data_IF_233233876154
#
_entry.id   IF_233233876154
#
_cell.length_a   1.000
_cell.length_b   1.000
_cell.length_c   1.000
_cell.angle_alpha   90.00
_cell.angle_beta   90.00
_cell.angle_gamma   90.00
#
_symmetry.space_group_name_H-M   'P 1'
#
loop_
_entity.id
_entity.type
_entity.pdbx_description
1 polymer ?
#
# COMPACT_ATOMS: atom_id res chain seq x y z
N UNK A 1 12.58 -24.11 25.37
CA UNK A 1 13.17 -23.09 24.70
C UNK A 1 11.24 -22.16 24.71
N UNK A 2 11.22 -20.99 24.88
CA UNK A 2 10.13 -19.94 24.89
C UNK A 2 10.51 -19.38 23.55
N UNK A 3 9.80 -19.99 22.52
CA UNK A 3 9.76 -19.38 21.09
C UNK A 3 8.95 -18.17 21.00
N UNK A 4 8.89 -16.92 21.15
CA UNK A 4 8.37 -15.85 20.94
C UNK A 4 9.10 -15.34 20.03
N UNK A 5 8.02 -15.29 19.06
CA UNK A 5 8.54 -14.37 17.61
C UNK A 5 8.29 -13.29 17.94
N UNK A 6 9.55 -12.40 18.20
CA UNK A 6 9.71 -11.09 18.16
C UNK A 6 9.04 -10.39 16.67
N UNK A 7 8.66 -9.25 16.49
CA UNK A 7 8.52 -8.34 15.99
C UNK A 7 9.01 -8.29 14.41
N UNK A 8 10.14 -8.23 14.66
CA UNK A 8 11.36 -8.47 13.53
C UNK A 8 11.27 -9.65 12.67
N UNK A 9 11.15 -10.65 13.57
CA UNK A 9 10.91 -12.00 12.79
C UNK A 9 9.54 -11.84 11.88
N UNK A 10 8.55 -11.12 12.17
CA UNK A 10 7.51 -11.04 11.32
C UNK A 10 7.23 -10.42 10.27
N UNK A 11 8.39 -9.03 10.73
CA UNK A 11 8.54 -8.57 9.30
C UNK A 11 9.37 -9.63 8.08
N UNK A 12 9.54 -10.44 8.05
CA UNK A 12 10.08 -11.45 7.34
C UNK A 12 8.68 -12.35 6.35
N UNK A 13 7.40 -12.47 7.11
CA UNK A 13 6.58 -13.02 6.36
C UNK A 13 5.65 -11.87 6.08
N UNK A 14 5.95 -10.50 7.01
CA UNK A 14 4.97 -9.89 6.36
C UNK A 14 5.87 -8.36 6.24
N UNK A 15 6.37 -8.35 4.93
CA UNK A 15 6.98 -7.46 4.51
C UNK A 15 6.88 -6.31 4.58
N UNK A 16 5.47 -5.93 4.45
CA UNK A 16 4.95 -4.60 4.65
C UNK A 16 3.64 -4.05 3.98
N UNK A 17 2.88 -3.15 4.04
CA UNK A 17 1.44 -3.13 3.66
C UNK A 17 1.46 -3.89 2.03
N UNK A 18 0.24 -4.48 1.39
CA UNK A 18 -0.18 -4.80 0.18
C UNK A 18 -1.18 -3.97 -0.11
N UNK A 19 -1.02 -3.22 -0.95
CA UNK A 19 -2.08 -2.15 -1.51
C UNK A 19 -3.10 -2.41 -2.90
N UNK A 20 -4.37 -2.65 -3.18
CA UNK A 20 -4.78 -3.25 -3.79
C UNK A 20 -4.79 -2.69 -5.53
N UNK A 21 -4.22 -1.14 -5.35
CA UNK A 21 -3.60 -0.40 -6.47
C UNK A 21 -2.05 -1.02 -7.02
N UNK A 22 -1.28 -1.12 -6.23
CA UNK A 22 -0.13 -2.04 -6.84
C UNK A 22 0.32 -0.62 -6.12
N UNK A 23 1.36 0.22 -6.28
CA UNK A 23 2.43 0.77 -5.95
C UNK A 23 3.53 0.38 -5.91
N UNK A 24 5.02 1.50 -5.54
CA UNK A 24 6.26 0.79 -5.03
C UNK A 24 6.07 1.64 -3.75
N UNK A 25 6.36 0.62 -2.59
CA UNK A 25 6.72 1.29 -1.23
C UNK A 25 8.38 1.01 -1.51
N UNK A 26 8.72 2.81 -0.71
CA UNK A 26 9.89 3.32 -0.93
C UNK A 26 10.28 3.02 0.55
N UNK A 27 10.12 2.89 1.31
CA UNK A 27 10.47 2.81 3.00
C UNK A 27 11.80 1.40 2.73
N UNK A 28 12.84 1.56 4.12
CA UNK A 28 13.39 0.77 4.57
C UNK A 28 12.95 -0.20 5.19
N UNK A 29 13.76 -1.27 5.63
CA UNK A 29 13.10 -2.26 6.89
C UNK A 29 13.19 -1.61 8.19
N UNK A 30 14.40 -0.82 8.29
CA UNK A 30 13.97 -0.31 9.64
C UNK A 30 12.86 0.51 9.87
N UNK A 31 12.74 1.24 8.60
CA UNK A 31 11.23 1.63 9.01
C UNK A 31 9.68 1.39 8.93
N UNK A 32 9.65 0.23 8.38
CA UNK A 32 8.69 -0.47 8.56
C UNK A 32 8.35 -1.81 9.68
N UNK A 33 9.68 -2.26 10.41
CA UNK A 33 9.58 -2.53 11.62
C UNK A 33 9.41 -1.57 12.89
N UNK A 34 9.98 -0.34 12.96
CA UNK A 34 9.27 0.76 13.54
C UNK A 34 8.05 1.01 13.72
N UNK A 35 7.34 1.09 12.73
CA UNK A 35 6.11 1.53 13.01
C UNK A 35 5.40 0.04 12.99
N UNK A 36 5.52 -1.15 12.71
CA UNK A 36 4.59 -2.51 13.32
C UNK A 36 5.12 -2.32 14.64
N UNK A 37 6.17 -2.10 15.17
CA UNK A 37 6.74 -1.92 16.45
C UNK A 37 5.83 -1.47 17.44
N UNK A 38 5.44 0.42 17.62
CA UNK A 38 5.22 1.50 17.85
C UNK A 38 3.76 0.74 17.47
N UNK A 39 2.80 0.47 16.37
CA UNK A 39 1.52 0.30 16.54
C UNK A 39 0.99 1.87 14.91
N UNK A 40 1.91 2.90 14.91
CA UNK A 40 1.81 4.11 14.18
C UNK A 40 2.93 4.24 13.46
N UNK A 41 2.71 4.55 12.30
CA UNK A 41 4.31 5.07 11.45
C UNK A 41 3.40 5.39 9.99
N UNK A 42 4.48 5.84 8.87
CA UNK A 42 3.77 6.11 7.56
C UNK A 42 4.38 6.03 6.72
N UNK A 43 4.44 5.42 5.55
CA UNK A 43 4.88 4.90 4.70
C UNK A 43 4.80 5.99 3.29
N UNK A 44 5.78 6.35 2.43
CA UNK A 44 5.63 6.55 1.35
C UNK A 44 6.07 5.44 0.37
N UNK A 45 4.29 6.07 -0.96
CA UNK A 45 4.06 4.82 -1.89
C UNK A 45 4.32 5.66 -3.18
N UNK A 46 4.98 5.23 -3.99
CA UNK A 46 5.01 5.65 -5.62
C UNK A 46 3.95 4.88 -6.48
N UNK A 47 4.40 5.61 -7.79
CA UNK A 47 3.28 4.87 -8.99
C UNK A 47 4.61 4.12 -8.91
N UNK A 48 4.08 2.83 -9.95
CA UNK A 48 4.94 2.44 -10.79
C UNK A 48 5.00 2.59 -12.22
N UNK A 49 6.23 2.38 -12.49
CA UNK A 49 7.00 3.20 -14.16
C UNK A 49 7.89 2.35 -14.88
N UNK A 50 7.47 2.81 -16.28
CA UNK A 50 8.26 1.93 -17.17
C UNK A 50 8.78 3.16 -18.12
N UNK A 51 10.09 2.89 -19.03
CA UNK A 51 10.33 3.86 -19.74
C UNK A 51 10.10 3.37 -21.37
N UNK A 52 9.38 3.85 -22.30
CA UNK A 52 9.46 3.40 -23.47
C UNK A 52 10.10 4.47 -24.57
N UNK A 53 10.70 3.69 -25.64
CA UNK A 53 11.31 4.33 -26.50
C UNK A 53 10.31 5.13 -27.49
N UNK A 54 10.29 5.91 -27.91
CA UNK A 54 9.46 6.78 -28.92
C UNK A 54 10.34 7.05 -30.56
N UNK A 55 9.46 7.03 -31.36
CA UNK A 55 10.52 7.04 -32.61
C UNK A 55 10.98 8.45 -33.15
N UNK A 56 11.91 8.48 -33.67
CA UNK A 56 12.57 9.83 -33.23
C UNK A 56 13.87 10.11 -32.43
N UNK A 57 14.20 8.70 -31.21
CA UNK A 57 15.29 8.89 -30.53
C UNK A 57 14.89 9.47 -28.99
N UNK A 58 13.39 10.07 -28.85
CA UNK A 58 13.13 9.89 -27.81
C UNK A 58 12.77 9.15 -26.43
N UNK A 59 12.25 9.85 -25.47
CA UNK A 59 11.37 8.31 -24.61
C UNK A 59 10.36 9.14 -24.21
N UNK A 60 9.21 8.20 -23.29
CA UNK A 60 8.47 8.60 -22.45
C UNK A 60 8.04 7.68 -21.56
N UNK A 61 8.01 8.28 -20.12
CA UNK A 61 7.53 7.28 -18.97
C UNK A 61 6.01 7.07 -19.11
N UNK A 62 5.95 5.95 -18.91
CA UNK A 62 4.68 5.21 -18.80
C UNK A 62 4.46 4.79 -17.19
N UNK A 63 3.57 5.16 -16.58
CA UNK A 63 2.83 4.97 -15.36
C UNK A 63 1.84 3.82 -15.32
N UNK A 64 2.40 2.86 -14.74
CA UNK A 64 1.12 1.05 -14.95
C UNK A 64 0.57 1.02 -13.62
N UNK A 65 1.01 1.76 -12.15
CA UNK A 65 0.26 1.58 -10.98
C UNK A 65 0.31 2.79 -10.39
N UNK A 66 -0.76 3.44 -9.95
CA UNK A 66 -1.09 4.36 -9.25
C UNK A 66 -1.27 4.13 -7.86
N UNK A 67 -0.47 5.05 -6.99
CA UNK A 67 -0.78 5.04 -5.16
C UNK A 67 -1.93 4.84 -4.59
N UNK A 68 -1.94 4.15 -3.76
CA UNK A 68 -3.21 4.15 -3.05
C UNK A 68 -4.49 5.30 -2.57
N UNK A 69 -5.53 5.37 -3.04
CA UNK A 69 -6.51 6.05 -2.54
C UNK A 69 -6.19 7.65 -4.01
N UNK A 70 -5.41 7.35 -4.58
CA UNK A 70 -4.99 8.38 -5.71
C UNK A 70 -5.96 8.41 -6.97
N UNK A 71 -7.28 9.44 -7.05
CA UNK A 71 -7.70 9.51 -7.98
C UNK A 71 -6.92 10.12 -9.55
N UNK A 72 -6.94 9.00 -10.74
CA UNK A 72 -6.35 9.45 -11.67
C UNK A 72 -6.44 10.55 -12.06
N UNK A 73 -7.97 10.91 -12.52
CA UNK A 73 -8.68 11.96 -13.57
C UNK A 73 -7.92 13.06 -12.58
N UNK A 74 -7.86 12.74 -11.23
CA UNK A 74 -7.62 14.42 -10.20
C UNK A 74 -6.05 15.18 -10.46
N UNK A 75 -4.95 13.38 -10.22
CA UNK A 75 -4.14 13.80 -10.81
C UNK A 75 -3.44 14.53 -12.00
N UNK A 76 -4.49 14.18 -13.01
CA UNK A 76 -4.10 14.66 -14.64
C UNK A 76 -4.32 15.88 -14.34
N UNK A 77 -5.62 16.29 -14.08
CA UNK A 77 -5.92 18.02 -14.38
C UNK A 77 -4.75 18.27 -13.31
N UNK A 78 -4.35 18.05 -12.01
CA UNK A 78 -3.37 18.68 -11.44
C UNK A 78 -2.14 18.94 -11.84
N UNK A 79 -1.56 17.17 -12.88
CA UNK A 79 -0.42 17.95 -13.61
C UNK A 79 -0.40 19.02 -14.48
N UNK A 80 -1.90 18.98 -15.70
CA UNK A 80 -1.90 20.16 -16.21
C UNK A 80 -2.10 21.30 -15.66
N UNK A 81 -2.15 21.58 -14.83
CA UNK A 81 -2.82 23.01 -13.80
C UNK A 81 -1.12 23.31 -13.49
N UNK A 82 -0.26 22.63 -13.37
CA UNK A 82 1.08 22.67 -13.16
C UNK A 82 1.91 22.73 -14.03
N UNK A 83 1.78 22.22 -15.53
CA UNK A 83 2.15 22.62 -16.27
C UNK A 83 2.12 23.43 -16.92
N UNK A 84 0.60 24.34 -17.01
CA UNK A 84 0.19 25.52 -17.11
C UNK A 84 1.06 26.95 -16.25
N UNK A 85 0.90 26.50 -14.93
CA UNK A 85 1.58 27.16 -14.22
C UNK A 85 2.84 27.26 -14.34
N UNK A 86 3.85 26.69 -15.44
CA UNK A 86 4.99 26.44 -15.65
C UNK A 86 5.81 25.80 -14.63
N UNK A 87 4.94 25.30 -13.67
CA UNK A 87 6.02 24.42 -12.59
C UNK A 87 6.32 23.69 -12.84
N UNK A 88 6.13 22.63 -13.39
CA UNK A 88 6.87 21.16 -14.97
C UNK A 88 7.38 21.75 -15.72
N UNK A 89 8.89 22.17 -15.40
CA UNK A 89 9.71 22.74 -16.69
C UNK A 89 10.13 21.72 -17.43
N UNK A 90 10.23 20.10 -16.79
CA UNK A 90 10.73 18.83 -17.53
C UNK A 90 9.61 18.35 -18.48
N UNK A 91 8.60 18.51 -17.67
CA UNK A 91 7.23 17.74 -18.59
C UNK A 91 6.95 18.61 -19.35
N UNK A 92 6.50 17.92 -20.86
CA UNK A 92 5.81 18.65 -21.91
C UNK A 92 4.47 18.58 -21.84
N UNK A 93 4.24 17.43 -21.76
CA UNK A 93 2.60 17.12 -21.71
C UNK A 93 2.03 15.51 -21.03
N UNK A 94 0.78 15.24 -20.38
CA UNK A 94 0.69 14.69 -19.90
C UNK A 94 -1.01 13.61 -20.20
N UNK A 95 -0.66 12.64 -20.90
CA UNK A 95 -1.88 11.95 -21.78
C UNK A 95 -2.34 10.52 -20.89
N UNK A 96 -3.96 10.70 -20.51
CA UNK A 96 -4.12 9.28 -20.01
C UNK A 96 -4.62 8.51 -21.53
N UNK A 97 -4.01 7.40 -21.31
CA UNK A 97 -4.15 6.14 -22.61
C UNK A 97 -4.91 5.13 -21.65
N UNK A 98 -5.31 4.73 -20.70
CA UNK A 98 -5.54 3.94 -19.81
C UNK A 98 -7.08 3.03 -20.39
N UNK A 99 -6.71 1.63 -20.29
CA UNK A 99 -8.03 0.90 -20.50
C UNK A 99 -8.64 0.20 -19.46
N UNK A 100 -8.68 -1.13 -19.12
CA UNK A 100 -8.68 -1.91 -18.48
C UNK A 100 -7.17 -1.52 -17.37
N UNK A 101 -6.47 -1.68 -17.69
CA UNK A 101 -5.01 -1.53 -17.46
C UNK A 101 -4.73 0.06 -17.32
N UNK A 102 -4.23 0.46 -16.41
CA UNK A 102 -3.12 1.69 -16.19
C UNK A 102 -2.56 2.17 -17.49
N UNK A 103 -2.45 3.13 -17.83
CA UNK A 103 -1.48 3.67 -18.79
C UNK A 103 -1.59 5.12 -18.91
N UNK A 104 -0.98 5.59 -17.77
CA UNK A 104 -0.97 7.38 -17.73
C UNK A 104 0.89 7.76 -18.33
N UNK A 105 0.98 8.25 -19.55
CA UNK A 105 1.63 8.98 -20.52
C UNK A 105 2.56 10.19 -20.09
N UNK A 106 3.71 9.98 -19.80
CA UNK A 106 3.94 11.63 -18.93
C UNK A 106 5.61 11.64 -20.51
N UNK A 107 5.67 12.94 -21.44
CA UNK A 107 6.52 12.79 -21.90
C UNK A 107 7.13 13.97 -21.70
N UNK A 108 8.85 13.73 -21.63
CA UNK A 108 9.52 14.84 -21.09
C UNK A 108 9.47 16.07 -22.38
N UNK A 109 10.24 17.36 -21.72
CA UNK A 109 10.01 18.48 -22.53
C UNK A 109 11.37 18.45 -23.58
N UNK A 110 11.97 17.20 -23.54
CA UNK A 110 13.13 17.25 -24.35
C UNK A 110 13.78 15.42 -24.31
N UNK A 111 14.26 15.17 -25.15
CA UNK A 111 15.11 13.91 -25.33
C UNK A 111 16.62 14.01 -24.26
N UNK A 112 16.73 15.08 -24.27
CA UNK A 112 17.83 14.62 -23.05
C UNK A 112 17.57 15.00 -21.69
N UNK A 113 16.15 15.53 -21.32
CA UNK A 113 15.97 15.57 -19.86
C UNK A 113 15.77 13.78 -19.07
N UNK A 114 16.75 14.04 -18.21
CA UNK A 114 17.01 12.22 -17.63
C UNK A 114 15.62 12.15 -16.53
N UNK A 115 15.47 10.69 -17.24
CA UNK A 115 13.69 9.99 -17.02
C UNK A 115 13.84 10.16 -15.13
N UNK A 116 15.17 9.72 -14.60
CA UNK A 116 14.92 9.43 -13.02
C UNK A 116 14.83 10.69 -12.09
N UNK A 117 15.39 12.18 -13.38
CA UNK A 117 15.46 13.04 -12.55
C UNK A 117 13.83 13.75 -13.09
N UNK A 118 13.41 13.31 -14.04
CA UNK A 118 12.04 13.78 -14.29
C UNK A 118 10.90 13.18 -13.05
N UNK A 119 10.83 11.93 -13.07
CA UNK A 119 10.23 11.43 -11.96
C UNK A 119 10.20 12.25 -10.92
N UNK A 120 11.68 12.05 -9.92
CA UNK A 120 11.71 12.53 -8.76
C UNK A 120 11.13 14.06 -9.21
N UNK A 121 10.71 15.13 -10.03
CA UNK A 121 10.45 16.20 -9.55
C UNK A 121 8.93 15.89 -9.36
N UNK A 122 8.51 15.14 -10.34
CA UNK A 122 6.95 14.40 -10.40
C UNK A 122 6.52 14.15 -8.90
N UNK A 123 7.41 13.58 -8.56
CA UNK A 123 6.73 12.64 -6.93
C UNK A 123 6.95 13.93 -5.84
N UNK A 124 7.83 14.70 -6.25
CA UNK A 124 7.62 15.95 -5.17
C UNK A 124 6.68 17.12 -5.00
N UNK A 125 5.57 17.21 -6.36
CA UNK A 125 5.03 18.27 -6.80
C UNK A 125 3.72 17.93 -6.85
N UNK A 126 3.29 16.20 -7.01
CA UNK A 126 1.69 15.49 -7.49
C UNK A 126 1.66 14.56 -6.87
N UNK A 127 0.67 13.86 -6.78
CA UNK A 127 0.10 12.39 -6.20
C UNK A 127 0.88 11.69 -6.69
N UNK A 128 1.88 11.54 -7.50
CA UNK A 128 2.73 10.14 -7.95
C UNK A 128 3.06 9.72 -6.98
N UNK A 129 3.70 10.29 -5.70
CA UNK A 129 3.84 10.20 -4.66
C UNK A 129 2.85 10.28 -3.43
N UNK A 130 2.76 9.42 -2.58
CA UNK A 130 1.71 9.53 -1.51
C UNK A 130 2.72 8.90 0.00
N UNK A 131 1.83 9.77 0.96
CA UNK A 131 2.03 9.05 2.13
C UNK A 131 0.81 8.38 2.85
N UNK A 132 1.30 7.07 2.86
CA UNK A 132 0.33 6.01 3.60
C UNK A 132 0.41 6.40 5.14
N UNK A 133 -0.45 6.85 6.27
CA UNK A 133 -0.46 6.45 7.33
C UNK A 133 -0.68 5.28 7.98
N UNK A 134 -0.39 4.95 8.74
CA UNK A 134 -0.30 3.69 9.85
C UNK A 134 -1.17 4.46 11.03
N UNK A 135 -2.14 3.40 11.48
CA UNK A 135 -2.61 3.89 12.69
C UNK A 135 -3.37 2.63 13.31
N UNK A 136 -3.13 1.17 13.83
CA UNK A 136 -3.38 0.22 14.79
C UNK A 136 -3.89 0.74 15.49
N UNK A 137 -4.85 2.07 15.45
CA UNK A 137 -5.87 1.54 17.20
C UNK A 137 -7.01 0.96 16.92
N UNK A 138 -7.11 0.03 17.69
CA UNK A 138 -8.63 -0.88 17.85
C UNK A 138 -8.99 -0.73 19.14
N UNK A 139 -10.02 -1.36 18.96
CA UNK A 139 -10.84 -2.02 20.34
C UNK A 139 -10.11 -3.54 20.95
N UNK A 140 -9.90 -3.64 21.83
CA UNK A 140 -9.32 -4.95 21.89
C UNK A 140 -10.46 -5.84 22.94
N UNK A 141 -10.25 -6.89 23.61
CA UNK A 141 -10.99 -8.00 23.64
C UNK A 141 -11.71 -7.50 24.80
N UNK A 142 -11.38 -6.29 25.27
CA UNK A 142 -12.33 -5.97 26.44
C UNK A 142 -13.40 -4.25 26.15
N UNK A 143 -13.08 -4.10 24.71
CA UNK A 143 -13.78 -2.93 24.11
C UNK A 143 -13.20 -1.79 24.17
N UNK A 144 -11.62 -1.77 24.98
CA UNK A 144 -11.03 -0.14 25.31
C UNK A 144 -10.35 -0.38 23.76
N UNK A 145 -10.44 1.23 23.43
CA UNK A 145 -9.30 1.75 22.45
C UNK A 145 -8.17 1.65 22.71
N UNK A 146 -7.21 1.39 22.52
CA UNK A 146 -6.04 1.73 22.43
C UNK A 146 -5.27 0.99 20.86
N UNK A 147 -3.80 1.67 20.79
CA UNK A 147 -3.04 1.56 20.15
C UNK A 147 -2.26 -0.32 20.46
N UNK A 148 -2.01 -1.04 19.23
CA UNK A 148 -1.33 -2.33 18.89
C UNK A 148 -0.67 -2.23 18.42
N UNK A 149 0.93 -2.90 18.82
CA UNK A 149 1.73 -3.59 17.32
C UNK A 149 1.33 -4.37 16.98
N UNK A 150 1.88 -4.91 15.85
CA UNK A 150 1.39 -5.95 15.08
C UNK A 150 1.58 -7.10 15.77
N UNK A 151 2.61 -7.17 16.62
CA UNK A 151 2.12 -8.60 17.17
C UNK A 151 0.62 -9.02 18.08
N UNK A 152 0.58 -8.02 19.00
CA UNK A 152 -0.65 -7.45 19.72
C UNK A 152 -1.79 -7.66 18.65
N UNK A 153 -2.06 -7.46 18.12
CA UNK A 153 -3.61 -7.53 16.87
C UNK A 153 -3.23 -8.88 16.22
N UNK A 154 -2.06 -9.70 16.18
CA UNK A 154 -1.58 -11.07 15.21
C UNK A 154 -2.22 -11.92 16.64
N UNK A 155 -2.14 -11.79 18.08
CA UNK A 155 -1.67 -12.46 19.12
C UNK A 155 -3.91 -12.98 19.14
N UNK A 156 -4.45 -11.21 19.48
CA UNK A 156 -5.76 -11.02 19.39
C UNK A 156 -6.52 -12.03 18.48
N UNK A 157 -6.07 -11.72 17.20
CA UNK A 157 -6.78 -12.61 16.08
C UNK A 157 -7.00 -14.11 16.15
N UNK A 158 -5.79 -14.52 17.09
CA UNK A 158 -5.34 -15.78 17.23
C UNK A 158 -6.37 -16.56 18.61
N UNK A 159 -6.18 -15.39 19.71
CA UNK A 159 -7.08 -15.70 20.53
C UNK A 159 -8.69 -15.94 20.25
N UNK A 160 -9.25 -14.94 19.13
CA UNK A 160 -10.36 -14.65 19.21
C UNK A 160 -10.29 -16.17 18.24
N UNK A 161 -10.08 -16.50 17.34
CA UNK A 161 -10.04 -17.70 16.56
C UNK A 161 -10.40 -19.17 17.07
N UNK A 162 -9.44 -19.13 17.98
CA UNK A 162 -9.38 -20.18 19.05
C UNK A 162 -10.55 -20.69 20.16
N UNK A 163 -11.15 -19.07 20.23
CA UNK A 163 -12.93 -19.70 20.88
C UNK A 163 -13.70 -19.72 20.13
N UNK A 164 -13.78 -19.01 18.88
CA UNK A 164 -14.41 -19.41 17.75
C UNK A 164 -14.70 -21.10 17.08
N UNK A 165 -13.32 -21.43 17.26
CA UNK A 165 -13.16 -23.13 17.50
C UNK A 165 -13.76 -23.67 18.38
N UNK A 166 -13.36 -23.90 20.01
CA UNK A 166 -13.76 -24.23 20.98
C UNK A 166 -15.65 -24.23 20.27
N UNK A 167 -16.11 -22.67 20.55
CA UNK A 167 -17.96 -22.88 20.33
C UNK A 167 -18.13 -23.46 19.57
N UNK A 168 -17.09 -23.70 18.25
CA UNK A 168 -17.61 -24.34 17.17
C UNK A 168 -17.95 -25.96 16.95
N UNK A 169 -16.96 -26.64 17.95
CA UNK A 169 -16.64 -27.91 18.25
C UNK A 169 -17.87 -28.50 19.45
N UNK A 170 -17.75 -27.78 20.50
CA UNK A 170 -18.93 -27.77 21.33
C UNK A 170 -20.18 -27.75 20.93
N UNK A 171 -20.73 -27.11 20.09
CA UNK A 171 -21.89 -26.95 19.41
C UNK A 171 -22.51 -28.47 18.29
N UNK A 172 -20.87 -28.67 17.63
CA UNK A 172 -20.93 -30.09 16.63
C UNK A 172 -21.33 -31.16 17.80
N UNK A 173 -20.45 -31.04 19.07
CA UNK A 173 -21.09 -31.76 20.14
C UNK A 173 -22.90 -32.11 19.99
N UNK A 174 -22.76 -31.33 21.30
CA UNK A 174 -24.10 -30.81 21.76
C UNK A 174 -24.91 -31.56 20.12
N UNK A 175 -24.80 -31.23 19.38
CA UNK A 175 -26.02 -31.86 18.02
C UNK A 175 -25.59 -33.63 18.06
N UNK A 176 -24.51 -34.06 17.74
CA UNK A 176 -24.16 -35.43 17.94
C UNK A 176 -24.66 -35.96 19.56
N UNK A 177 -24.72 -35.32 20.14
CA UNK A 177 -25.38 -35.97 21.78
C UNK A 177 -26.87 -36.16 21.76
N UNK A 178 -27.51 -34.95 21.12
CA UNK A 178 -28.79 -34.99 21.21
C UNK A 178 -29.67 -35.69 20.29
N UNK A 179 -28.74 -36.21 18.75
CA UNK A 179 -29.07 -36.97 18.07
C UNK A 179 -29.17 -38.38 18.36
N UNK A 180 -27.86 -38.42 19.17
CA UNK A 180 -28.07 -40.25 20.30
C UNK A 180 -28.87 -40.34 21.23
N UNK A 181 -29.33 -39.27 21.90
CA UNK A 181 -30.65 -38.99 23.22
C UNK A 181 -32.10 -39.16 22.30
N UNK A 182 -32.03 -39.41 20.77
CA UNK A 182 -33.26 -39.27 20.67
C UNK A 182 -33.44 -40.80 19.46
N UNK A 183 -32.81 -41.50 19.55
CA UNK A 183 -32.52 -42.61 18.98
C UNK A 183 -32.85 -44.11 20.10
#
# INVERSE_FOLDING_TARGET
MSRVTGIEKLLDFMPGPDFPTGGKLVEDRATLLEAYRKGRGAFRLRAAWTIEKVKGGGYQVVVTEMPFQVQKSRLVEKIAELLMAKKLSMLADVRDESTEEVRLVLEPKSRNVDSLVLMESLFRQTELETRVSLNMNVLDGDNTPRVMNLREVLQAFLDHRHVVLERRTHHRVRKIDHRLEML
#
